data_IF_621365020422
#
_entry.id   IF_621365020422
#
_cell.length_a   1.000
_cell.length_b   1.000
_cell.length_c   1.000
_cell.angle_alpha   90.00
_cell.angle_beta   90.00
_cell.angle_gamma   90.00
#
_symmetry.space_group_name_H-M   'P 1'
#
loop_
_entity.id
_entity.type
_entity.pdbx_description
1 polymer ?
#
# COMPACT_ATOMS: atom_id res chain seq x y z
N UNK A 1 -9.96 8.03 -7.17
CA UNK A 1 -9.64 8.12 -5.62
C UNK A 1 -10.76 8.82 -5.62
N UNK A 2 -10.57 9.96 -6.11
CA UNK A 2 -11.37 11.60 -4.81
C UNK A 2 -12.55 11.71 -5.55
N UNK A 3 -13.62 10.79 -6.48
CA UNK A 3 -14.99 10.82 -6.12
C UNK A 3 -15.41 9.76 -5.82
N UNK A 4 -14.71 8.78 -4.98
CA UNK A 4 -14.70 7.66 -3.88
C UNK A 4 -14.42 8.23 -2.51
N UNK A 5 -13.88 9.64 -2.60
CA UNK A 5 -13.20 10.07 -1.41
C UNK A 5 -12.33 9.82 -0.75
N UNK A 6 -11.46 8.29 -1.28
CA UNK A 6 -10.09 8.33 -0.98
C UNK A 6 -9.22 9.00 -0.46
N UNK A 7 -8.43 9.62 0.55
CA UNK A 7 -7.82 10.71 0.81
C UNK A 7 -6.49 10.32 0.74
N UNK A 8 -6.02 9.33 0.57
CA UNK A 8 -4.37 8.40 0.75
C UNK A 8 -4.70 7.84 -0.47
N UNK A 9 -3.39 8.25 -1.30
CA UNK A 9 -2.72 7.21 -1.90
C UNK A 9 -1.82 6.64 -1.78
N UNK A 10 -1.89 5.18 -1.23
CA UNK A 10 -0.55 4.50 -0.69
C UNK A 10 0.36 3.92 -2.10
N UNK A 11 1.33 3.58 -2.42
CA UNK A 11 1.87 3.79 -3.78
C UNK A 11 3.26 2.89 -3.00
N UNK A 12 3.11 1.24 -3.33
CA UNK A 12 4.18 0.75 -3.06
C UNK A 12 5.02 0.85 -4.45
N UNK A 13 5.83 1.42 -4.68
CA UNK A 13 6.56 1.83 -5.71
C UNK A 13 7.85 0.64 -6.30
N UNK A 14 8.02 -0.27 -5.32
CA UNK A 14 9.09 -0.66 -5.72
C UNK A 14 8.96 -2.11 -5.00
N UNK A 15 9.51 -3.11 -5.63
CA UNK A 15 9.25 -4.72 -5.43
C UNK A 15 10.63 -5.67 -5.91
N UNK A 16 10.36 -6.97 -5.49
CA UNK A 16 11.60 -7.51 -5.89
C UNK A 16 11.71 -8.14 -6.97
N UNK A 17 10.71 -7.73 -7.81
CA UNK A 17 10.17 -7.91 -9.72
C UNK A 17 11.38 -6.85 -10.37
N UNK A 18 10.60 -5.33 -9.85
CA UNK A 18 11.53 -4.18 -10.46
C UNK A 18 11.33 -3.18 -9.23
N UNK A 19 12.52 -2.25 -9.71
CA UNK A 19 12.80 -0.77 -9.40
C UNK A 19 12.52 0.08 -10.09
N UNK A 20 11.51 0.55 -10.51
CA UNK A 20 11.10 1.75 -11.37
C UNK A 20 11.56 2.92 -11.01
N UNK A 21 11.62 3.48 -9.32
CA UNK A 21 11.71 4.45 -9.33
C UNK A 21 13.28 5.15 -9.58
N UNK A 22 13.10 6.19 -9.92
CA UNK A 22 14.49 6.68 -10.90
C UNK A 22 15.27 7.79 -9.69
N UNK A 23 15.75 7.10 -8.78
CA UNK A 23 16.63 7.57 -7.73
C UNK A 23 17.35 8.76 -8.32
N UNK A 24 17.93 10.01 -7.92
CA UNK A 24 18.58 10.98 -8.55
C UNK A 24 19.89 10.65 -7.59
N UNK A 25 20.53 10.18 -6.76
CA UNK A 25 21.64 9.58 -6.06
C UNK A 25 21.65 7.95 -6.61
N UNK A 26 21.05 7.43 -7.01
CA UNK A 26 21.27 6.06 -7.23
C UNK A 26 20.56 5.42 -8.48
N UNK A 27 21.26 6.45 -9.49
CA UNK A 27 20.43 5.73 -11.08
C UNK A 27 20.14 4.27 -11.39
N UNK A 28 21.28 3.68 -11.15
CA UNK A 28 21.72 2.30 -11.18
C UNK A 28 20.47 1.35 -10.28
N UNK A 29 19.53 1.65 -9.60
CA UNK A 29 18.70 0.92 -9.18
C UNK A 29 18.04 0.87 -10.08
N UNK A 30 17.07 2.01 -10.60
CA UNK A 30 15.84 1.86 -12.20
C UNK A 30 16.68 0.99 -12.90
N UNK A 31 17.75 1.68 -13.45
CA UNK A 31 18.76 1.31 -14.92
C UNK A 31 18.40 -0.17 -15.24
N UNK A 32 19.86 -0.49 -13.87
CA UNK A 32 19.43 -2.22 -13.66
C UNK A 32 18.41 -2.94 -13.14
N UNK A 33 17.39 -2.33 -12.63
CA UNK A 33 16.30 -2.55 -11.69
C UNK A 33 15.27 -2.50 -12.51
N UNK A 34 14.46 -1.76 -12.79
CA UNK A 34 13.57 -1.84 -13.35
C UNK A 34 13.46 -3.16 -15.15
N UNK A 35 11.96 -3.21 -15.06
CA UNK A 35 11.60 -3.96 -15.95
C UNK A 35 12.09 -3.85 -17.50
N UNK A 36 12.27 -2.08 -17.93
CA UNK A 36 13.19 -1.43 -19.16
C UNK A 36 12.97 -0.23 -18.72
N UNK A 37 14.11 0.67 -19.36
CA UNK A 37 14.47 2.06 -19.30
C UNK A 37 13.50 2.44 -20.13
N UNK A 38 12.09 2.09 -20.60
CA UNK A 38 10.85 2.72 -20.60
C UNK A 38 9.71 2.68 -19.51
N UNK A 39 9.95 1.51 -18.28
CA UNK A 39 9.13 1.52 -17.09
C UNK A 39 9.69 1.74 -16.31
N UNK A 40 10.18 3.06 -16.14
CA UNK A 40 10.36 3.76 -14.87
C UNK A 40 9.81 5.08 -14.49
N UNK A 41 9.67 5.48 -12.89
CA UNK A 41 8.88 6.46 -13.28
C UNK A 41 9.74 7.80 -12.91
N UNK A 42 10.81 8.67 -13.83
CA UNK A 42 11.53 9.86 -13.66
C UNK A 42 11.04 10.73 -12.54
N UNK A 43 11.51 11.47 -12.34
CA UNK A 43 11.69 12.62 -11.20
C UNK A 43 9.89 13.73 -11.28
N UNK A 44 10.24 13.52 -12.50
CA UNK A 44 8.91 14.79 -13.19
C UNK A 44 7.19 13.63 -12.94
N UNK A 45 7.64 12.72 -13.55
CA UNK A 45 6.55 11.83 -13.05
C UNK A 45 5.87 12.20 -11.98
N UNK A 46 7.31 11.30 -10.81
CA UNK A 46 6.71 11.65 -9.26
C UNK A 46 6.08 12.72 -9.45
N UNK A 47 6.66 13.61 -9.61
CA UNK A 47 6.17 15.10 -9.57
C UNK A 47 4.31 15.49 -9.37
N UNK A 48 5.04 14.64 -10.92
CA UNK A 48 3.14 15.39 -11.40
C UNK A 48 1.96 14.21 -10.69
N UNK A 49 2.07 13.00 -10.26
CA UNK A 49 1.38 12.07 -9.22
C UNK A 49 0.93 12.80 -8.08
N UNK A 50 2.12 13.51 -7.20
CA UNK A 50 1.76 13.81 -5.94
C UNK A 50 1.13 15.31 -6.42
N UNK A 51 1.44 16.33 -7.17
CA UNK A 51 0.94 17.44 -7.77
C UNK A 51 -0.75 17.04 -8.06
N UNK A 52 -0.77 16.50 -8.69
CA UNK A 52 -2.59 15.80 -9.03
C UNK A 52 -2.99 15.03 -8.11
N UNK A 53 -2.36 14.87 -7.34
CA UNK A 53 -2.96 13.79 -6.09
C UNK A 53 -3.21 15.08 -5.04
N UNK A 54 -2.26 16.35 -4.70
CA UNK A 54 -2.41 16.98 -3.55
C UNK A 54 -3.88 18.35 -3.91
N UNK A 55 -3.76 18.27 -5.87
CA UNK A 55 -4.89 19.02 -6.12
C UNK A 55 -6.28 18.85 -6.19
N UNK A 56 -6.53 16.94 -5.89
CA UNK A 56 -7.66 16.51 -5.47
C UNK A 56 -7.79 16.53 -3.90
N UNK A 57 -7.27 16.87 -2.86
CA UNK A 57 -7.00 16.35 -1.33
C UNK A 57 -6.88 14.81 -1.47
N UNK A 58 -5.95 14.43 -2.30
CA UNK A 58 -5.02 13.07 -1.92
C UNK A 58 -4.07 13.21 -1.20
N UNK A 59 -3.28 12.70 -0.32
CA UNK A 59 -2.15 12.40 0.17
C UNK A 59 -1.36 11.42 -0.54
N UNK A 60 -0.37 11.48 -0.61
CA UNK A 60 0.94 10.63 -1.67
C UNK A 60 1.86 9.81 -0.49
N UNK A 61 1.66 8.24 -0.14
CA UNK A 61 2.19 8.32 0.91
C UNK A 61 3.03 7.26 -0.12
N UNK A 62 4.56 7.13 -0.29
CA UNK A 62 5.30 6.13 -0.78
C UNK A 62 5.44 5.12 -0.04
N UNK A 63 5.77 3.59 -0.55
CA UNK A 63 6.49 2.51 0.46
C UNK A 63 7.56 2.27 -0.65
N UNK A 64 8.80 2.03 0.01
CA UNK A 64 9.86 1.41 -0.29
C UNK A 64 9.97 0.01 0.53
N UNK A 65 9.65 -0.71 0.23
CA UNK A 65 9.26 -1.96 1.01
C UNK A 65 10.74 -2.86 1.72
N UNK A 66 11.16 -3.34 2.78
CA UNK A 66 12.47 -3.23 3.35
C UNK A 66 12.20 -4.19 4.77
N UNK A 67 12.88 -5.02 5.05
CA UNK A 67 14.19 -5.27 4.37
C UNK A 67 14.67 -6.11 3.30
N UNK A 68 12.57 -7.10 3.28
CA UNK A 68 12.57 -7.57 2.32
C UNK A 68 12.32 -6.95 1.02
N UNK A 69 11.50 -7.80 0.12
CA UNK A 69 11.32 -7.48 -1.05
C UNK A 69 11.96 -6.74 -2.13
N UNK A 70 13.25 -6.85 -1.54
CA UNK A 70 14.50 -6.22 -2.31
C UNK A 70 14.90 -6.46 -3.28
N UNK A 71 14.88 -8.04 -4.31
CA UNK A 71 15.89 -8.28 -4.93
C UNK A 71 16.09 -7.58 -6.34
N UNK A 72 14.85 -6.42 -6.81
CA UNK A 72 15.63 -5.44 -7.60
C UNK A 72 16.43 -4.47 -6.83
N UNK A 73 16.66 -4.34 -5.97
CA UNK A 73 17.38 -2.91 -5.36
C UNK A 73 19.35 -3.59 -5.71
N UNK A 74 18.86 -4.82 -5.16
CA UNK A 74 20.25 -5.98 -5.29
C UNK A 74 20.93 -5.65 -6.89
N UNK A 75 20.60 -5.50 -7.41
CA UNK A 75 21.08 -5.35 -9.15
C UNK A 75 21.25 -4.10 -9.57
N UNK A 76 21.00 -2.58 -8.51
CA UNK A 76 21.76 -1.73 -8.95
C UNK A 76 22.88 -1.10 -7.99
N UNK A 77 22.52 -1.36 -6.73
CA UNK A 77 23.56 -1.35 -5.56
C UNK A 77 24.18 -2.62 -5.07
N UNK A 78 25.27 -2.93 -5.42
CA UNK A 78 26.60 -3.84 -5.04
C UNK A 78 26.53 -4.24 -3.74
N UNK A 79 25.92 -5.66 -3.22
CA UNK A 79 26.67 -6.16 -1.87
C UNK A 79 25.05 -5.14 -0.74
N UNK A 80 24.93 -5.35 -1.40
CA UNK A 80 23.08 -4.44 -0.53
C UNK A 80 22.47 -6.21 -0.05
N UNK A 81 22.67 -6.99 -0.41
CA UNK A 81 21.28 -8.28 -0.24
C UNK A 81 22.57 -9.34 0.48
N UNK A 82 21.82 -9.99 1.29
CA UNK A 82 22.56 -10.94 1.62
C UNK A 82 22.57 -12.74 1.18
N UNK A 83 24.16 -12.37 0.95
CA UNK A 83 24.37 -14.00 -0.16
C UNK A 83 23.91 -15.10 0.95
N UNK A 84 23.09 -15.83 0.25
CA UNK A 84 22.63 -17.33 0.47
C UNK A 84 23.71 -18.31 -0.03
N UNK A 85 23.63 -19.10 1.30
CA UNK A 85 24.81 -19.97 1.37
C UNK A 85 24.23 -21.49 1.01
N UNK A 86 24.81 -22.53 0.15
CA UNK A 86 24.49 -23.92 0.37
C UNK A 86 25.62 -24.57 0.83
N UNK A 87 25.90 -25.28 1.51
CA UNK A 87 27.04 -26.36 2.19
C UNK A 87 28.45 -25.48 2.29
N UNK A 88 28.19 -24.10 2.66
CA UNK A 88 28.93 -23.15 2.31
C UNK A 88 29.75 -22.47 1.28
N UNK A 89 29.21 -22.91 -0.14
CA UNK A 89 29.45 -21.78 -1.00
C UNK A 89 27.98 -21.18 -1.80
N UNK A 90 28.44 -19.85 -1.89
CA UNK A 90 27.32 -18.94 -2.55
C UNK A 90 26.45 -19.99 -3.17
N UNK A 91 24.91 -19.56 -3.51
CA UNK A 91 23.81 -19.69 -4.43
C UNK A 91 23.87 -19.13 -5.45
N UNK A 92 24.09 -17.94 -5.19
CA UNK A 92 23.44 -17.44 -6.26
C UNK A 92 22.07 -16.27 -5.74
N UNK A 93 21.85 -17.25 -5.49
CA UNK A 93 20.19 -16.22 -4.64
C UNK A 93 20.80 -15.40 -3.39
N UNK A 94 19.57 -14.46 -3.50
CA UNK A 94 20.19 -13.53 -2.12
C UNK A 94 18.75 -13.57 -1.36
N UNK A 95 18.86 -12.98 0.11
CA UNK A 95 18.04 -13.02 1.25
C UNK A 95 17.60 -11.04 1.08
N UNK A 96 17.57 -10.92 2.45
CA UNK A 96 16.95 -9.40 2.55
C UNK A 96 18.07 -8.28 2.70
N UNK A 97 17.90 -7.38 2.96
CA UNK A 97 19.09 -6.47 2.92
C UNK A 97 20.14 -6.91 3.82
N UNK A 98 21.04 -6.81 3.47
CA UNK A 98 22.18 -7.02 4.40
C UNK A 98 22.22 -5.75 5.58
N UNK A 99 21.89 -6.38 6.61
CA UNK A 99 22.17 -5.75 7.65
C UNK A 99 23.76 -5.47 8.57
N UNK A 100 24.44 -6.85 8.34
CA UNK A 100 25.75 -6.51 8.54
C UNK A 100 26.42 -5.31 8.34
N UNK A 101 26.56 -5.09 7.09
CA UNK A 101 27.69 -4.32 6.30
C UNK A 101 27.39 -2.39 6.40
N UNK A 102 28.08 -1.27 7.13
CA UNK A 102 27.75 -0.25 7.39
C UNK A 102 27.35 0.49 6.17
N UNK A 103 28.26 0.21 4.66
CA UNK A 103 27.65 0.45 3.76
C UNK A 103 26.33 -0.05 3.08
N UNK A 104 25.68 -0.02 3.66
CA UNK A 104 24.09 -0.82 3.96
C UNK A 104 23.62 0.27 4.59
N UNK A 105 23.70 1.27 5.47
CA UNK A 105 23.18 1.97 6.29
C UNK A 105 23.30 3.21 5.71
N UNK A 106 24.50 3.47 4.97
CA UNK A 106 25.09 4.80 4.46
C UNK A 106 24.24 4.66 3.33
N UNK A 107 24.14 3.93 2.41
CA UNK A 107 22.94 3.89 1.40
C UNK A 107 21.89 4.17 1.73
N UNK A 108 21.47 2.82 3.03
CA UNK A 108 19.67 3.73 3.40
C UNK A 108 19.44 5.00 3.94
N UNK A 109 20.66 5.56 4.36
CA UNK A 109 20.92 6.83 5.18
C UNK A 109 20.66 7.84 3.45
N UNK A 110 21.33 7.76 2.62
CA UNK A 110 21.40 8.76 1.43
C UNK A 110 19.76 8.59 0.32
N UNK A 111 19.72 7.18 0.55
CA UNK A 111 18.40 7.06 -0.44
C UNK A 111 17.06 7.67 0.65
N UNK A 112 16.88 7.46 1.63
CA UNK A 112 15.80 7.96 2.26
C UNK A 112 15.55 9.27 2.54
N UNK A 113 16.68 9.78 2.91
CA UNK A 113 16.71 11.74 2.33
C UNK A 113 16.69 11.96 1.14
N UNK A 114 16.91 11.30 0.10
CA UNK A 114 16.07 11.69 -1.14
C UNK A 114 14.79 11.44 -1.05
N UNK A 115 14.40 10.46 -0.36
CA UNK A 115 12.91 10.10 -0.44
C UNK A 115 12.18 11.18 0.61
N UNK A 116 12.88 11.18 1.56
CA UNK A 116 12.27 12.08 2.68
C UNK A 116 11.93 13.70 2.25
N UNK A 117 12.45 14.05 1.10
CA UNK A 117 12.65 15.39 0.54
C UNK A 117 11.91 15.14 -0.78
N UNK A 118 11.41 14.18 -1.73
CA UNK A 118 10.67 14.30 -2.63
C UNK A 118 9.40 14.27 -2.05
N UNK A 119 8.71 12.96 -1.27
CA UNK A 119 7.67 13.34 -1.08
C UNK A 119 7.51 14.15 0.45
N UNK A 120 6.60 15.02 -0.37
CA UNK A 120 6.10 16.38 0.96
C UNK A 120 5.01 15.40 2.23
N UNK A 121 4.59 14.07 1.98
CA UNK A 121 3.67 14.05 3.36
C UNK A 121 4.56 13.38 4.55
N UNK A 122 4.04 13.96 5.86
CA UNK A 122 4.28 13.75 7.06
C UNK A 122 4.78 12.33 7.29
N UNK A 123 4.62 11.23 6.31
CA UNK A 123 4.55 9.52 6.41
C UNK A 123 5.72 9.00 5.25
N UNK A 124 5.77 8.06 5.95
CA UNK A 124 6.68 7.11 4.64
C UNK A 124 6.29 5.24 5.06
N UNK A 125 5.79 4.37 4.26
CA UNK A 125 5.63 3.26 4.59
C UNK A 125 7.16 2.66 4.37
N UNK A 126 7.03 1.85 5.34
CA UNK A 126 8.93 1.08 4.79
C UNK A 126 8.60 -0.19 5.10
N UNK A 127 7.75 -1.05 4.78
CA UNK A 127 7.38 -1.96 4.61
C UNK A 127 7.22 -3.11 5.76
N UNK A 128 8.17 -4.16 5.81
CA UNK A 128 8.68 -4.86 6.81
C UNK A 128 7.99 -6.19 7.42
N UNK A 129 7.49 -6.89 5.85
CA UNK A 129 6.03 -8.10 5.90
C UNK A 129 7.36 -9.05 5.22
N UNK A 130 7.13 -10.27 6.15
CA UNK A 130 8.07 -11.12 5.92
C UNK A 130 8.75 -11.49 6.44
N UNK A 131 10.13 -10.26 7.33
CA UNK A 131 10.95 -10.51 7.67
C UNK A 131 11.31 -10.09 8.96
N UNK A 132 11.99 -10.81 9.78
CA UNK A 132 12.24 -9.79 11.19
C UNK A 132 13.08 -8.74 11.74
N UNK A 133 13.45 -7.66 10.64
CA UNK A 133 14.54 -7.28 11.00
C UNK A 133 14.48 -5.88 10.09
N UNK A 134 13.93 -4.54 10.74
CA UNK A 134 13.45 -3.35 10.51
C UNK A 134 14.17 -2.28 11.49
N UNK A 135 14.72 -2.76 12.56
CA UNK A 135 14.89 -1.57 13.61
C UNK A 135 15.98 -0.15 13.45
N UNK A 136 16.51 -0.60 12.47
CA UNK A 136 17.73 0.51 12.09
C UNK A 136 17.44 1.47 10.69
N UNK A 137 16.48 1.01 9.66
CA UNK A 137 15.85 1.50 8.93
C UNK A 137 14.75 2.88 9.59
N UNK A 138 14.22 2.20 10.59
CA UNK A 138 12.94 2.82 11.50
C UNK A 138 14.03 4.58 11.95
N UNK A 139 15.03 4.51 12.42
CA UNK A 139 15.86 5.38 13.09
C UNK A 139 16.50 6.05 12.02
N UNK A 140 16.65 5.29 11.41
CA UNK A 140 17.20 6.55 9.67
C UNK A 140 16.05 7.26 9.26
N UNK A 141 15.05 6.82 8.98
CA UNK A 141 13.50 7.54 8.59
C UNK A 141 13.46 8.93 9.47
N UNK A 142 13.24 7.99 10.92
CA UNK A 142 13.11 9.00 11.81
C UNK A 142 13.76 10.18 12.10
N UNK A 143 15.10 10.49 11.83
CA UNK A 143 15.51 11.23 11.64
C UNK A 143 15.54 12.00 10.95
N UNK A 144 14.39 12.32 10.09
CA UNK A 144 14.40 13.35 8.57
C UNK A 144 13.35 13.95 8.99
N UNK A 145 12.15 13.64 10.36
CA UNK A 145 11.40 13.78 11.16
C UNK A 145 10.28 13.46 10.08
N UNK A 146 10.45 12.52 9.52
CA UNK A 146 9.25 11.65 8.84
C UNK A 146 8.41 10.92 9.85
N UNK A 147 7.01 10.48 9.83
CA UNK A 147 6.43 9.67 10.71
C UNK A 147 6.52 7.88 9.49
N UNK A 148 6.17 6.72 10.56
CA UNK A 148 6.80 5.74 10.02
C UNK A 148 4.97 5.00 9.83
N UNK A 149 4.79 4.43 8.78
CA UNK A 149 4.12 3.22 8.53
C UNK A 149 4.91 1.92 8.61
N UNK A 150 4.08 0.87 9.09
CA UNK A 150 4.79 -0.48 8.77
C UNK A 150 4.06 -1.58 8.89
N UNK A 151 4.58 -2.77 7.51
CA UNK A 151 3.16 -3.79 8.19
C UNK A 151 3.51 -4.30 9.63
N UNK A 152 2.31 -5.03 9.65
CA UNK A 152 1.76 -5.46 11.16
C UNK A 152 2.72 -6.82 11.79
N UNK A 153 4.31 -7.47 10.83
CA UNK A 153 5.33 -8.42 11.17
C UNK A 153 5.71 -7.18 12.23
N UNK A 154 6.35 -6.27 11.88
CA UNK A 154 7.38 -5.38 12.69
C UNK A 154 7.00 -5.09 14.13
N UNK A 155 5.79 -5.19 14.35
CA UNK A 155 5.20 -5.28 15.50
C UNK A 155 4.80 -6.37 16.40
N UNK A 156 4.21 -7.55 15.80
CA UNK A 156 4.35 -9.11 15.88
C UNK A 156 5.79 -9.28 16.74
N UNK A 157 6.85 -8.98 15.47
CA UNK A 157 8.38 -9.34 16.42
C UNK A 157 8.89 -8.28 17.34
N UNK A 158 7.98 -7.47 17.85
CA UNK A 158 8.80 -6.81 19.34
C UNK A 158 9.90 -5.90 18.71
N UNK A 159 9.79 -5.20 17.66
CA UNK A 159 10.69 -4.39 17.37
C UNK A 159 10.64 -2.61 17.84
N UNK A 160 11.63 -2.19 18.22
CA UNK A 160 11.49 -1.06 19.27
C UNK A 160 10.24 0.16 18.44
N UNK A 161 9.48 0.44 18.49
CA UNK A 161 8.62 1.12 18.08
C UNK A 161 8.52 2.42 18.72
N UNK A 162 8.55 3.66 17.72
CA UNK A 162 7.91 4.98 18.21
C UNK A 162 6.53 4.65 18.45
N UNK A 163 6.17 5.74 19.44
CA UNK A 163 4.48 5.57 19.50
C UNK A 163 3.61 5.99 18.82
N UNK A 164 4.08 7.24 17.54
CA UNK A 164 3.36 7.75 16.30
C UNK A 164 3.68 6.28 15.29
N UNK A 165 4.17 5.71 15.24
CA UNK A 165 4.28 4.61 14.29
C UNK A 165 3.08 3.92 14.23
N UNK A 166 2.47 3.51 13.00
CA UNK A 166 1.84 3.54 12.18
C UNK A 166 1.00 1.60 11.80
N UNK A 167 0.55 1.09 12.45
CA UNK A 167 1.02 -0.47 11.61
C UNK A 167 -0.03 -0.67 11.39
N UNK A 168 0.20 -1.02 9.84
CA UNK A 168 -0.95 -1.72 8.60
C UNK A 168 -0.85 -2.90 9.10
N UNK A 169 -2.59 -3.32 9.78
CA UNK A 169 -3.24 -4.94 9.59
C UNK A 169 -3.41 -5.56 7.91
N UNK A 170 -2.74 -6.45 7.80
CA UNK A 170 -2.87 -6.65 6.19
C UNK A 170 -3.42 -8.14 6.21
N UNK A 171 -2.95 -9.16 7.41
CA UNK A 171 -3.13 -10.21 7.56
C UNK A 171 -4.89 -10.70 8.02
N UNK A 172 -5.33 -11.20 6.84
CA UNK A 172 -6.87 -11.97 7.26
C UNK A 172 -7.22 -12.45 8.32
N UNK A 173 -6.23 -13.63 8.67
CA UNK A 173 -6.65 -14.86 9.78
C UNK A 173 -6.58 -13.45 11.06
N UNK A 174 -7.24 -13.61 11.98
CA UNK A 174 -7.67 -12.89 13.24
C UNK A 174 -7.57 -11.26 12.96
N UNK A 175 -7.71 -10.97 12.14
CA UNK A 175 -7.24 -9.01 12.07
C UNK A 175 -7.85 -8.27 13.46
N UNK A 176 -8.77 -9.20 13.89
CA UNK A 176 -9.82 -8.28 14.71
C UNK A 176 -8.97 -8.87 16.03
N UNK A 177 -8.37 -9.84 16.18
CA UNK A 177 -7.66 -9.88 17.47
C UNK A 177 -5.82 -9.36 17.14
N UNK A 178 -5.78 -8.99 16.15
CA UNK A 178 -4.30 -8.08 15.59
C UNK A 178 -4.58 -6.30 15.95
N UNK A 179 -5.63 -6.17 15.18
CA UNK A 179 -6.32 -4.62 16.11
C UNK A 179 -6.05 -4.51 17.26
N UNK A 180 -7.01 -5.35 17.94
CA UNK A 180 -6.61 -5.59 19.58
C UNK A 180 -5.85 -5.59 20.05
N UNK A 181 -4.59 -6.08 19.85
CA UNK A 181 -3.14 -6.51 20.10
C UNK A 181 -2.74 -5.24 19.86
N UNK A 182 -2.38 -4.50 18.61
CA UNK A 182 -2.04 -2.70 18.08
C UNK A 182 -2.88 -1.55 19.14
N UNK A 183 -3.40 -1.49 18.84
CA UNK A 183 -3.92 -0.55 19.67
C UNK A 183 -4.63 -0.50 21.21
N UNK A 184 -4.22 -1.70 21.73
CA UNK A 184 -3.82 -2.24 23.11
C UNK A 184 -2.83 -2.03 23.23
N UNK A 185 -1.73 -2.01 22.70
CA UNK A 185 -0.11 -1.60 22.82
C UNK A 185 -0.24 -0.03 22.58
N UNK A 186 -1.18 0.61 22.20
CA UNK A 186 -1.18 2.42 22.07
C UNK A 186 -0.71 3.23 21.00
N UNK A 187 -0.65 1.98 19.49
CA UNK A 187 -0.69 1.98 18.45
C UNK A 187 -1.51 2.46 17.61
N UNK A 188 -1.04 3.64 16.62
CA UNK A 188 -2.39 3.95 15.81
C UNK A 188 -2.01 2.42 14.41
N UNK A 189 -3.60 2.19 14.37
CA UNK A 189 -3.80 1.35 13.15
C UNK A 189 -4.24 1.36 11.96
N UNK A 190 -4.20 1.26 10.60
CA UNK A 190 -4.62 0.85 9.52
C UNK A 190 -5.20 -0.24 9.17
N UNK A 191 -6.47 -0.64 9.31
CA UNK A 191 -6.80 -1.81 8.52
C UNK A 191 -7.10 -2.04 6.92
N UNK A 192 -6.14 -2.91 6.40
CA UNK A 192 -6.32 -3.48 5.29
C UNK A 192 -6.44 -4.76 4.79
N UNK A 193 -6.55 -5.86 5.86
CA UNK A 193 -7.06 -7.55 5.40
C UNK A 193 -8.17 -7.76 5.19
N UNK A 194 -9.50 -7.15 5.41
CA UNK A 194 -10.43 -7.76 4.52
C UNK A 194 -11.12 -6.86 3.00
N UNK A 195 -9.68 -6.60 2.61
CA UNK A 195 -10.11 -5.44 1.71
C UNK A 195 -9.16 -5.59 0.74
N UNK A 196 -8.75 -6.64 0.42
CA UNK A 196 -7.60 -7.14 -0.99
C UNK A 196 -8.26 -7.58 -2.43
N UNK A 197 -8.79 -6.44 -2.71
CA UNK A 197 -8.99 -6.77 -3.85
C UNK A 197 -8.74 -7.09 -5.60
N UNK A 198 -7.22 -7.89 -4.92
CA UNK A 198 -5.98 -8.72 -6.32
C UNK A 198 -6.90 -10.06 -6.27
N UNK A 199 -7.25 -10.46 -4.97
CA UNK A 199 -7.91 -11.60 -5.16
C UNK A 199 -8.78 -12.09 -5.70
N UNK A 200 -8.63 -13.63 -6.44
CA UNK A 200 -9.25 -13.22 -7.36
C UNK A 200 -10.83 -14.39 -6.89
N UNK A 201 -12.35 -13.51 -7.53
CA UNK A 201 -13.17 -13.86 -6.77
C UNK A 201 -14.10 -13.58 -7.86
N UNK A 202 -14.92 -14.69 -7.66
CA UNK A 202 -16.47 -14.88 -8.86
C UNK A 202 -17.36 -14.12 -8.25
N UNK A 203 -18.22 -12.68 -9.37
CA UNK A 203 -19.83 -12.52 -8.93
C UNK A 203 -19.42 -11.51 -7.56
N UNK A 204 -20.79 -11.04 -6.75
CA UNK A 204 -20.81 -9.89 -6.30
C UNK A 204 -19.84 -9.65 -4.81
N UNK A 205 -18.31 -9.95 -4.91
CA UNK A 205 -17.56 -9.80 -4.03
C UNK A 205 -17.62 -8.43 -3.14
N UNK A 206 -17.93 -7.55 -3.86
CA UNK A 206 -18.13 -5.82 -2.88
C UNK A 206 -18.74 -6.17 -1.87
N UNK A 207 -19.61 -6.70 -2.19
CA UNK A 207 -20.78 -7.13 -0.56
C UNK A 207 -20.13 -7.56 0.23
N UNK A 208 -18.72 -8.99 0.45
CA UNK A 208 -18.01 -9.03 1.34
C UNK A 208 -17.06 -7.55 2.02
N UNK A 209 -16.75 -6.87 1.32
CA UNK A 209 -16.44 -5.80 1.75
C UNK A 209 -17.19 -4.67 2.31
N UNK A 210 -18.31 -4.35 2.09
CA UNK A 210 -19.32 -3.32 2.23
C UNK A 210 -19.59 -3.89 3.80
N UNK A 211 -19.89 -5.97 4.05
CA UNK A 211 -20.36 -5.68 5.28
C UNK A 211 -19.14 -5.93 6.18
N UNK A 212 -17.79 -5.25 6.37
CA UNK A 212 -16.57 -5.24 6.80
C UNK A 212 -16.79 -4.08 7.94
N UNK A 213 -17.22 -4.04 9.94
CA UNK A 213 -17.48 -3.05 10.31
C UNK A 213 -15.88 -2.73 10.56
N UNK A 214 -14.96 -1.94 10.81
CA UNK A 214 -13.91 -1.80 10.95
C UNK A 214 -13.40 -2.06 12.36
N UNK A 215 -14.62 -1.17 13.25
CA UNK A 215 -14.54 -0.95 14.71
C UNK A 215 -14.94 -2.24 15.43
N UNK A 216 -15.86 -3.59 14.63
CA UNK A 216 -15.57 -5.06 15.13
C UNK A 216 -14.74 -5.68 15.82
N UNK A 217 -13.88 -5.38 16.90
CA UNK A 217 -12.53 -5.62 16.97
C UNK A 217 -12.31 -5.69 19.03
N UNK A 218 -12.38 -6.52 19.94
CA UNK A 218 -12.29 -6.37 20.99
C UNK A 218 -11.63 -5.19 21.68
N UNK A 219 -12.05 -4.34 22.39
CA UNK A 219 -11.21 -2.99 22.33
C UNK A 219 -11.57 -2.12 23.05
N UNK A 220 -11.47 -1.00 23.93
CA UNK A 220 -11.92 -0.06 24.64
C UNK A 220 -12.24 0.62 23.49
N UNK A 221 -13.14 2.06 23.88
CA UNK A 221 -13.15 3.33 22.83
C UNK A 221 -12.08 3.77 21.95
N UNK A 222 -11.46 3.98 23.29
CA UNK A 222 -9.84 4.54 23.38
C UNK A 222 -9.12 4.02 22.37
N UNK A 223 -9.06 2.60 22.64
CA UNK A 223 -8.38 1.54 21.52
C UNK A 223 -9.02 1.89 20.15
N UNK A 224 -10.48 1.89 19.61
CA UNK A 224 -11.26 1.90 18.78
C UNK A 224 -10.65 3.15 17.96
N UNK A 225 -10.57 4.49 18.73
CA UNK A 225 -10.18 5.60 18.00
C UNK A 225 -8.54 5.95 17.89
N UNK A 226 -7.82 4.65 17.90
CA UNK A 226 -6.30 4.90 17.34
C UNK A 226 -6.34 3.67 16.13
N UNK A 227 -7.83 3.20 15.65
CA UNK A 227 -8.16 2.96 14.33
C UNK A 227 -8.45 4.31 13.64
N UNK A 228 -7.49 4.38 12.74
CA UNK A 228 -7.51 5.86 12.39
C UNK A 228 -7.61 5.75 10.64
N UNK A 229 -8.00 4.58 9.96
CA UNK A 229 -8.62 3.79 8.84
C UNK A 229 -8.23 3.09 8.30
N UNK A 230 -8.70 2.67 7.12
CA UNK A 230 -8.72 1.62 6.71
C UNK A 230 -8.14 1.55 5.02
N UNK A 231 -7.77 0.85 4.18
CA UNK A 231 -6.96 0.26 2.68
C UNK A 231 -7.87 -0.61 1.67
N UNK A 232 -7.99 -0.41 0.48
CA UNK A 232 -8.19 -1.25 -0.33
C UNK A 232 -7.03 -1.39 -0.78
N UNK A 233 -6.36 -2.96 -0.65
CA UNK A 233 -5.29 -3.39 -1.97
C UNK A 233 -5.71 -3.42 -2.94
N UNK A 234 -4.80 -3.34 -3.91
CA UNK A 234 -4.72 -4.21 -5.33
C UNK A 234 -3.01 -4.34 -5.83
N UNK A 235 -2.76 -5.36 -5.12
CA UNK A 235 -1.45 -6.37 -6.05
C UNK A 235 -1.37 -6.49 -7.41
N UNK A 236 -0.28 -6.77 -7.37
CA UNK A 236 -0.05 -6.86 -9.35
C UNK A 236 0.39 -8.38 -9.70
N UNK A 237 0.19 -9.34 -8.83
CA UNK A 237 0.16 -10.58 -9.37
C UNK A 237 -0.39 -11.38 -10.80
N UNK A 238 -1.92 -10.10 -10.53
CA UNK A 238 -2.89 -10.81 -11.50
C UNK A 238 -3.39 -9.35 -12.11
N UNK A 239 -3.19 -8.40 -11.52
CA UNK A 239 -3.22 -7.07 -12.02
C UNK A 239 -2.08 -6.58 -12.51
N UNK A 240 -2.71 -5.79 -14.09
CA UNK A 240 -1.88 -5.10 -14.97
C UNK A 240 -2.34 -3.62 -15.42
N UNK A 241 -2.06 -3.05 -16.48
CA UNK A 241 -3.00 -1.82 -17.36
C UNK A 241 -3.98 -2.60 -17.91
N UNK A 242 -4.28 -3.76 -18.30
CA UNK A 242 -5.18 -4.29 -18.92
C UNK A 242 -6.60 -4.25 -18.29
N UNK A 243 -6.61 -4.77 -16.51
CA UNK A 243 -7.75 -4.86 -15.95
C UNK A 243 -7.68 -4.22 -14.45
N UNK A 244 -6.86 -2.99 -14.45
CA UNK A 244 -6.36 -2.50 -13.41
C UNK A 244 -7.46 -1.53 -12.72
N UNK A 245 -7.90 -0.93 -13.95
CA UNK A 245 -9.05 0.33 -14.05
C UNK A 245 -10.89 -0.47 -13.38
N UNK A 246 -11.32 -1.95 -13.71
CA UNK A 246 -12.02 -2.85 -13.79
C UNK A 246 -12.20 -3.29 -12.46
N UNK A 247 -10.54 -3.66 -12.52
CA UNK A 247 -11.02 -4.69 -10.69
C UNK A 247 -10.93 -3.87 -9.73
N UNK A 248 -10.23 -2.63 -9.88
CA UNK A 248 -10.56 -1.55 -8.59
C UNK A 248 -11.74 -0.85 -8.75
N UNK A 249 -12.26 -0.81 -9.72
CA UNK A 249 -13.73 -0.17 -9.65
C UNK A 249 -15.05 -0.92 -10.32
N UNK A 250 -16.03 -0.88 -9.38
CA UNK A 250 -16.70 0.30 -8.47
C UNK A 250 -16.35 -0.82 -7.35
N UNK A 251 -15.20 -1.72 -6.73
CA UNK A 251 -15.72 -2.62 -5.71
C UNK A 251 -14.70 -1.85 -4.47
N UNK A 252 -13.52 -0.62 -5.35
CA UNK A 252 -13.17 0.11 -3.61
C UNK A 252 -14.02 1.06 -3.53
N UNK A 253 -14.99 1.52 -4.53
CA UNK A 253 -16.05 2.38 -4.24
C UNK A 253 -16.84 2.04 -2.78
N UNK A 254 -17.31 0.44 -3.05
CA UNK A 254 -18.19 -0.06 -1.77
C UNK A 254 -17.16 -0.16 -0.53
N UNK A 255 -15.48 -0.20 -0.85
CA UNK A 255 -14.51 -0.23 0.68
C UNK A 255 -14.85 1.95 1.53
N UNK A 256 -14.92 2.26 0.31
CA UNK A 256 -14.51 3.97 0.37
C UNK A 256 -15.99 4.29 1.05
N UNK A 257 -17.28 3.78 0.87
CA UNK A 257 -18.47 4.16 1.23
C UNK A 257 -18.69 3.61 2.91
N UNK A 258 -18.05 2.29 2.92
CA UNK A 258 -17.91 1.75 4.64
C UNK A 258 -17.12 2.61 5.40
N UNK A 259 -16.04 3.04 4.96
CA UNK A 259 -15.41 3.74 5.38
C UNK A 259 -15.67 4.94 6.11
N UNK A 260 -16.75 5.32 5.27
CA UNK A 260 -17.41 7.36 5.39
C UNK A 260 -18.58 7.12 6.02
N UNK A 261 -19.12 6.19 5.89
CA UNK A 261 -20.45 5.81 6.58
C UNK A 261 -20.13 5.50 7.99
N UNK A 262 -21.64 5.81 8.70
CA UNK A 262 -22.02 4.97 9.70
C UNK A 262 -22.08 3.77 9.77
N UNK A 263 -21.99 3.03 11.09
CA UNK A 263 -21.52 1.63 11.19
C UNK A 263 -23.58 1.07 10.82
N UNK A 264 -24.47 2.02 11.33
CA UNK A 264 -25.67 1.26 11.31
C UNK A 264 -26.33 1.20 9.76
N UNK A 265 -25.56 1.65 8.55
CA UNK A 265 -25.58 2.12 7.10
C UNK A 265 -25.27 -0.01 6.66
N UNK A 266 -25.97 -0.32 6.59
CA UNK A 266 -25.55 -1.90 6.60
C UNK A 266 -26.56 -2.44 5.21
N UNK A 267 -27.72 -2.08 5.17
CA UNK A 267 -28.68 -2.75 3.61
C UNK A 267 -28.00 -2.62 2.41
N UNK A 268 -27.88 -4.09 2.16
CA UNK A 268 -27.28 -4.22 0.93
C UNK A 268 -27.84 -3.95 -0.11
N UNK A 269 -29.43 -3.55 0.07
CA UNK A 269 -30.04 -3.18 -1.39
C UNK A 269 -30.27 -2.14 -1.55
N UNK A 270 -29.74 -1.21 -0.68
CA UNK A 270 -30.06 -0.01 -0.42
C UNK A 270 -28.19 0.54 -1.44
N UNK A 271 -27.18 0.09 -0.48
CA UNK A 271 -25.77 -0.34 -0.95
C UNK A 271 -25.85 -0.31 -2.70
N UNK A 272 -26.57 -1.56 -3.17
CA UNK A 272 -26.41 -2.01 -4.40
C UNK A 272 -26.86 -0.58 -5.58
N UNK A 273 -28.21 0.16 -5.07
CA UNK A 273 -28.71 1.22 -5.66
C UNK A 273 -27.83 1.67 -5.57
N UNK A 274 -26.98 2.17 -4.90
CA UNK A 274 -26.10 3.62 -4.91
C UNK A 274 -25.07 3.53 -5.53
N UNK A 275 -24.07 2.19 -5.65
CA UNK A 275 -23.67 1.64 -6.02
C UNK A 275 -23.29 1.49 -7.74
N UNK A 276 -24.76 1.03 -8.30
CA UNK A 276 -24.87 1.36 -9.40
C UNK A 276 -24.94 2.50 -10.11
N UNK A 277 -25.76 3.07 -9.28
CA UNK A 277 -26.05 4.51 -10.43
C UNK A 277 -24.04 5.48 -10.16
N UNK A 278 -23.76 4.35 -9.44
CA UNK A 278 -22.12 5.42 -9.24
C UNK A 278 -21.41 4.97 -9.90
N UNK A 279 -21.76 3.73 -10.40
CA UNK A 279 -20.92 3.39 -11.78
C UNK A 279 -20.73 4.11 -13.33
N UNK A 280 -22.63 4.10 -12.89
CA UNK A 280 -22.83 5.48 -14.11
C UNK A 280 -21.85 6.51 -14.17
N UNK A 281 -21.98 6.89 -13.20
CA UNK A 281 -21.35 7.98 -13.37
C UNK A 281 -20.05 7.81 -13.84
N UNK A 282 -19.23 6.78 -12.95
CA UNK A 282 -17.73 6.94 -13.12
C UNK A 282 -17.63 6.40 -14.61
N UNK A 283 -18.72 5.72 -15.44
CA UNK A 283 -18.01 5.19 -16.78
C UNK A 283 -18.61 6.60 -17.61
N UNK A 284 -19.63 7.73 -17.47
CA UNK A 284 -19.71 9.02 -17.96
C UNK A 284 -18.03 9.88 -17.60
N UNK A 285 -17.38 9.95 -16.74
CA UNK A 285 -16.03 10.09 -16.55
C UNK A 285 -14.93 9.37 -17.23
N UNK A 286 -15.23 8.77 -18.20
CA UNK A 286 -14.71 7.82 -18.83
C UNK A 286 -13.66 6.78 -17.72
N UNK A 287 -14.03 6.69 -16.87
CA UNK A 287 -13.73 5.57 -16.19
C UNK A 287 -14.43 3.78 -16.03
N UNK A 288 -13.02 3.04 -17.21
CA UNK A 288 -13.75 1.83 -17.27
C UNK A 288 -14.08 0.77 -16.00
N UNK A 289 -15.26 0.91 -15.27
CA UNK A 289 -16.11 -0.25 -13.97
C UNK A 289 -16.47 -0.90 -14.26
N UNK A 290 -16.52 -1.50 -13.60
CA UNK A 290 -16.70 -2.94 -14.07
C UNK A 290 -18.30 -2.96 -13.62
N UNK A 291 -19.30 -4.51 -14.21
CA UNK A 291 -20.49 -4.24 -13.59
C UNK A 291 -20.84 -4.95 -12.09
N UNK A 292 -21.60 -4.35 -11.52
CA UNK A 292 -21.90 -4.66 -9.93
C UNK A 292 -22.73 -5.84 -9.91
N UNK A 293 -23.57 -6.19 -11.08
CA UNK A 293 -24.56 -7.32 -11.55
C UNK A 293 -25.07 -6.74 -12.90
N UNK A 294 -26.16 -7.70 -13.21
CA UNK A 294 -26.79 -7.17 -14.56
C UNK A 294 -27.28 -6.11 -14.33
N UNK A 295 -27.42 -5.56 -15.27
CA UNK A 295 -27.83 -3.99 -15.64
C UNK A 295 -27.25 -3.39 -16.91
N UNK A 296 -27.54 -2.22 -17.27
CA UNK A 296 -26.52 -1.29 -18.29
C UNK A 296 -26.72 -0.14 -17.85
N UNK A 297 -26.00 0.83 -18.00
CA UNK A 297 -26.22 2.49 -18.09
C UNK A 297 -26.29 3.01 -19.12
N UNK A 298 -27.25 3.83 -18.81
CA UNK A 298 -28.15 4.89 -20.16
C UNK A 298 -27.52 4.95 -21.31
N UNK A 299 -26.43 5.90 -21.04
CA UNK A 299 -25.17 6.14 -22.31
C UNK A 299 -24.47 5.36 -22.16
N UNK A 300 -24.08 3.80 -22.04
CA UNK A 300 -23.47 3.46 -22.89
C UNK A 300 -24.13 2.44 -24.50
N UNK A 301 -24.66 3.32 -24.41
CA UNK A 301 -25.93 3.08 -25.72
C UNK A 301 -25.95 4.20 -27.10
N UNK A 302 -24.79 5.04 -26.19
CA UNK A 302 -24.44 6.35 -27.00
C UNK A 302 -23.24 6.29 -27.63
N UNK A 303 -22.76 5.71 -28.46
CA UNK A 303 -21.55 6.08 -29.42
C UNK A 303 -21.52 7.63 -29.89
N UNK A 304 -20.46 8.26 -30.13
CA UNK A 304 -20.66 9.56 -30.15
C UNK A 304 -20.73 9.04 -31.99
#
# INVERSE_FOLDING_TARGET
MAFNKFNVFHWHIVDDQSFPYQSIYFPELSDKGAYSCNLIYTPADVRLVIEYARLRGIRVIPEFDTPGHTQSWGKGQKDLLTPCYNGGQPTGSFGPVNPILNTTYDFMTKFFKEISSVFPDAYIHLGGDEVDFTCCILDIVSSYNKGQIIWQEVFDHKAQLKPDTVVQVWMANSYAHELSSVTGAGFPAVLAAPWYLDYISYGQDWKKYYRVEPLDFPGSEEQKKLLIGGEACLWGEFVDATNLTPRLWPRASAVGERLWSSRNVTDLQDAYRRLRNHRCRMLRRGIAAEPVFVGYCAHEGRRP
#
